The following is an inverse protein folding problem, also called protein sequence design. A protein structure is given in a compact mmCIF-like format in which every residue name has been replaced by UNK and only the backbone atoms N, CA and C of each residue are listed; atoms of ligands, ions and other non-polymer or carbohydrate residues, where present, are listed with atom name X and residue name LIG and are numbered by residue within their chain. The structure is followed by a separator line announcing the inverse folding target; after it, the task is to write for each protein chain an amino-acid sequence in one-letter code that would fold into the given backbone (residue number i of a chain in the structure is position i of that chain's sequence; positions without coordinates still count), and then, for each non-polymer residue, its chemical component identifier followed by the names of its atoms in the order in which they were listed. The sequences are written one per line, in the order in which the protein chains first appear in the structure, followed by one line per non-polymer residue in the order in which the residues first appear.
data_IF_497101829570
#
_entry.id   IF_497101829570
#
_cell.length_a   1.000
_cell.length_b   1.000
_cell.length_c   1.000
_cell.angle_alpha   90.00
_cell.angle_beta   90.00
_cell.angle_gamma   90.00
#
_symmetry.space_group_name_H-M   'P 1'
#
loop_
_entity.id
_entity.type
_entity.pdbx_description
1 polymer ?
#
# COMPACT_ATOMS: atom_id res chain seq x y z
N UNK A 1 -14.08 1.81 20.02
CA UNK A 1 -12.67 2.66 18.86
C UNK A 1 -13.05 4.05 18.51
N UNK A 2 -12.27 4.56 18.51
CA UNK A 2 -12.27 6.30 18.03
C UNK A 2 -13.27 6.63 16.23
N UNK A 3 -13.87 7.44 16.90
CA UNK A 3 -14.54 8.20 15.36
C UNK A 3 -13.58 8.65 14.32
N UNK A 4 -12.34 8.65 14.69
CA UNK A 4 -11.36 9.22 13.69
C UNK A 4 -10.93 7.80 12.73
N UNK A 5 -11.06 6.50 13.53
CA UNK A 5 -10.20 5.10 13.08
C UNK A 5 -11.44 4.57 12.25
N UNK A 6 -11.91 5.43 10.75
CA UNK A 6 -12.68 4.71 9.80
C UNK A 6 -12.04 3.64 9.01
N UNK A 7 -12.18 2.24 8.93
CA UNK A 7 -11.93 1.37 7.98
C UNK A 7 -13.03 0.52 7.58
N UNK A 8 -14.03 0.62 7.63
CA UNK A 8 -15.12 -0.43 7.10
C UNK A 8 -15.50 -0.15 5.87
N UNK A 9 -16.23 -1.41 4.68
CA UNK A 9 -16.46 -0.81 3.67
C UNK A 9 -17.50 0.25 3.26
N UNK A 10 -18.66 0.55 4.53
CA UNK A 10 -19.47 1.60 4.49
C UNK A 10 -18.55 3.02 4.71
N UNK A 11 -17.78 3.04 5.68
CA UNK A 11 -16.52 4.28 5.87
C UNK A 11 -15.99 5.09 4.66
N UNK A 12 -15.29 3.79 3.90
CA UNK A 12 -15.32 3.87 2.03
C UNK A 12 -16.00 4.37 1.62
N UNK A 13 -17.54 3.88 1.34
CA UNK A 13 -18.44 4.49 0.43
C UNK A 13 -18.43 5.73 1.07
N UNK A 14 -18.95 5.86 2.43
CA UNK A 14 -19.31 7.75 2.67
C UNK A 14 -17.88 8.64 2.50
N UNK A 15 -16.54 7.95 2.69
CA UNK A 15 -15.44 8.64 2.52
C UNK A 15 -14.97 9.03 0.78
N UNK A 16 -15.44 8.17 -0.02
CA UNK A 16 -15.63 8.45 -1.53
C UNK A 16 -16.67 9.09 -2.20
N UNK A 17 -17.72 9.02 -1.46
CA UNK A 17 -19.23 9.41 -1.89
C UNK A 17 -19.13 11.31 -1.58
N UNK A 18 -17.99 11.75 -0.05
CA UNK A 18 -17.93 12.58 0.32
C UNK A 18 -16.72 13.62 -0.91
N UNK A 19 -16.03 12.80 -1.21
CA UNK A 19 -15.32 13.51 -2.49
C UNK A 19 -15.48 14.54 -3.15
N UNK A 20 -15.04 15.95 -3.09
CA UNK A 20 -15.52 17.39 -4.20
C UNK A 20 -14.23 17.65 -4.83
N UNK A 21 -12.80 18.03 -4.37
CA UNK A 21 -11.58 18.19 -5.19
C UNK A 21 -10.92 16.99 -5.71
N UNK A 22 -11.43 15.60 -5.04
CA UNK A 22 -10.70 14.56 -6.06
C UNK A 22 -11.95 14.03 -7.28
N UNK A 23 -10.85 13.06 -8.13
CA UNK A 23 -11.94 12.00 -9.10
C UNK A 23 -11.91 10.82 -8.61
N UNK A 24 -13.20 10.53 -8.49
CA UNK A 24 -13.47 9.15 -8.37
C UNK A 24 -13.91 8.61 -8.88
N UNK A 25 -13.22 7.16 -9.16
CA UNK A 25 -13.45 5.76 -10.08
C UNK A 25 -13.55 4.58 -9.85
N UNK A 26 -14.59 3.66 -10.28
CA UNK A 26 -14.60 2.56 -9.71
C UNK A 26 -13.85 2.01 -10.56
N UNK A 27 -12.76 0.96 -9.93
CA UNK A 27 -12.08 0.18 -10.61
C UNK A 27 -12.12 -1.18 -10.74
N UNK A 28 -13.02 -1.36 -9.88
CA UNK A 28 -13.55 -2.81 -10.24
C UNK A 28 -14.46 -3.26 -9.25
N UNK A 29 -15.43 -4.73 -9.35
CA UNK A 29 -16.89 -5.12 -8.49
C UNK A 29 -15.49 -6.54 -7.90
N UNK A 30 -15.55 -6.73 -6.55
CA UNK A 30 -14.92 -7.32 -6.22
C UNK A 30 -15.75 -8.93 -6.47
N UNK A 31 -15.00 -10.30 -6.14
CA UNK A 31 -15.65 -11.30 -6.40
C UNK A 31 -16.83 -11.70 -5.42
N UNK A 32 -17.45 -10.88 -4.34
CA UNK A 32 -18.74 -10.57 -3.54
C UNK A 32 -19.53 -9.52 -3.57
N UNK A 33 -19.24 -8.60 -5.02
CA UNK A 33 -19.93 -7.42 -5.38
C UNK A 33 -19.68 -6.63 -4.67
N UNK A 34 -18.68 -6.35 -4.23
CA UNK A 34 -18.03 -4.84 -3.64
C UNK A 34 -17.26 -4.40 -4.70
N UNK A 35 -17.96 -2.70 -5.02
CA UNK A 35 -16.99 -1.40 -5.19
C UNK A 35 -15.45 -1.80 -4.76
N UNK A 36 -14.59 -2.09 -5.38
CA UNK A 36 -13.25 -1.00 -5.46
C UNK A 36 -12.95 0.20 -6.24
N UNK A 37 -12.39 1.29 -5.07
CA UNK A 37 -12.41 2.70 -5.89
C UNK A 37 -11.21 3.19 -6.30
N UNK A 38 -11.04 4.03 -6.97
CA UNK A 38 -9.76 4.68 -6.77
C UNK A 38 -10.36 6.24 -6.58
N UNK A 39 -9.54 6.63 -5.49
CA UNK A 39 -9.58 8.38 -5.42
C UNK A 39 -8.30 9.54 -5.87
N UNK A 40 -8.21 10.42 -6.85
CA UNK A 40 -7.11 10.74 -7.68
C UNK A 40 -7.30 12.09 -7.32
N UNK A 41 -6.22 13.17 -7.08
CA UNK A 41 -5.84 14.64 -6.28
C UNK A 41 -4.79 15.26 -7.74
N UNK A 42 -4.83 15.87 -8.14
CA UNK A 42 -3.60 16.60 -9.61
C UNK A 42 -4.66 16.24 -10.66
N UNK A 43 -4.13 16.83 -11.59
CA UNK A 43 -4.17 16.59 -12.85
C UNK A 43 -3.35 15.77 -13.53
N UNK A 44 -3.52 14.60 -14.16
CA UNK A 44 -2.64 13.51 -14.92
C UNK A 44 -1.97 14.45 -16.18
N UNK A 45 -0.61 14.28 -15.71
CA UNK A 45 -0.08 15.28 -17.18
C UNK A 45 0.44 14.61 -18.36
N UNK A 46 0.01 14.59 -19.22
CA UNK A 46 -0.12 13.69 -20.25
C UNK A 46 1.47 13.42 -20.84
N UNK A 47 1.42 12.19 -21.17
CA UNK A 47 2.60 10.99 -21.72
C UNK A 47 2.24 10.70 -22.82
N UNK A 48 3.59 10.38 -23.35
CA UNK A 48 3.55 9.32 -24.61
C UNK A 48 4.29 7.98 -24.25
N UNK A 49 3.34 7.21 -25.12
CA UNK A 49 3.70 5.69 -24.76
C UNK A 49 3.74 4.71 -26.01
N UNK A 50 5.05 4.52 -26.58
CA UNK A 50 5.47 3.75 -27.74
C UNK A 50 5.42 2.12 -27.60
N UNK A 51 5.85 1.79 -26.25
CA UNK A 51 6.20 0.09 -25.72
C UNK A 51 5.40 0.39 -24.16
N UNK A 52 5.40 -1.20 -24.41
CA UNK A 52 5.26 -1.45 -22.57
C UNK A 52 6.17 -1.15 -21.79
N UNK A 53 6.21 -1.42 -20.22
CA UNK A 53 7.54 -1.51 -19.67
C UNK A 53 8.37 -2.58 -19.97
N UNK A 54 7.82 -3.62 -20.09
CA UNK A 54 8.90 -4.74 -20.92
C UNK A 54 10.02 -4.34 -21.61
N UNK A 55 9.36 -3.60 -22.76
CA UNK A 55 9.86 -3.81 -24.16
C UNK A 55 10.66 -2.62 -23.59
N UNK A 56 10.26 -1.37 -23.58
CA UNK A 56 11.36 -0.43 -22.84
C UNK A 56 12.23 -0.55 -21.85
N UNK A 57 12.44 -1.58 -20.87
CA UNK A 57 13.32 -1.49 -20.64
C UNK A 57 14.49 -2.60 -21.19
N UNK A 58 13.88 -3.52 -21.54
CA UNK A 58 14.91 -4.32 -22.72
C UNK A 58 15.43 -3.71 -23.58
N UNK A 59 14.61 -2.44 -24.32
CA UNK A 59 15.53 -1.82 -25.25
C UNK A 59 16.42 -0.62 -24.76
N UNK A 60 16.80 -0.66 -23.64
CA UNK A 60 17.51 0.63 -22.80
C UNK A 60 16.56 2.01 -22.88
N UNK A 61 16.04 2.39 -23.08
CA UNK A 61 14.53 3.24 -23.31
C UNK A 61 13.58 3.27 -22.29
N UNK A 62 13.53 3.20 -21.45
CA UNK A 62 11.89 3.13 -20.38
C UNK A 62 11.43 4.44 -20.32
N UNK A 63 11.69 5.26 -21.21
CA UNK A 63 10.91 6.30 -21.25
C UNK A 63 9.51 6.22 -22.32
N UNK A 64 10.18 5.09 -23.41
CA UNK A 64 9.19 4.84 -24.43
C UNK A 64 7.77 4.14 -23.40
N UNK A 65 7.38 3.89 -22.51
CA UNK A 65 6.71 3.47 -21.33
C UNK A 65 5.98 4.63 -21.20
N UNK A 66 6.65 5.67 -20.36
CA UNK A 66 5.95 6.77 -20.15
C UNK A 66 7.09 8.26 -20.31
N UNK A 67 6.63 8.88 -21.55
CA UNK A 67 7.83 10.15 -21.71
C UNK A 67 6.67 11.23 -21.19
N UNK A 68 6.76 11.68 -20.08
CA UNK A 68 6.14 12.77 -19.80
C UNK A 68 7.43 14.07 -20.05
N UNK A 69 6.83 15.66 -20.16
CA UNK A 69 7.23 16.63 -20.10
C UNK A 69 7.62 17.11 -18.95
N UNK A 70 9.38 18.16 -19.35
CA UNK A 70 10.02 18.20 -18.12
C UNK A 70 9.31 19.32 -17.32
N UNK A 71 9.46 18.58 -16.16
CA UNK A 71 8.65 19.75 -15.06
C UNK A 71 6.94 19.33 -15.01
N UNK A 72 6.93 17.66 -15.24
CA UNK A 72 5.39 17.12 -15.31
C UNK A 72 5.72 16.91 -13.54
N UNK A 73 4.33 16.43 -12.90
CA UNK A 73 4.16 16.34 -11.61
C UNK A 73 4.86 15.07 -11.69
N UNK A 74 5.23 14.52 -10.42
CA UNK A 74 5.60 13.09 -9.46
C UNK A 74 4.22 12.50 -9.32
N UNK A 75 4.31 10.85 -9.65
CA UNK A 75 2.93 10.83 -9.70
C UNK A 75 3.12 9.37 -8.26
N UNK A 76 2.55 9.42 -7.06
CA UNK A 76 2.73 8.62 -5.77
C UNK A 76 1.06 8.17 -5.85
N UNK A 77 1.57 6.56 -6.04
CA UNK A 77 0.39 5.92 -5.83
C UNK A 77 0.38 5.18 -4.27
N UNK A 78 -0.92 5.28 -3.79
CA UNK A 78 -1.25 4.38 -2.51
C UNK A 78 -1.96 2.89 -2.74
N UNK A 79 -1.89 2.19 -2.23
CA UNK A 79 -2.67 0.39 -2.15
C UNK A 79 -2.90 -0.04 -0.84
N UNK A 80 -3.97 0.47 -0.53
CA UNK A 80 -4.53 -0.01 0.66
C UNK A 80 -5.45 -0.78 1.05
N UNK A 81 -5.34 -1.57 2.51
CA UNK A 81 -6.47 -3.20 2.37
C UNK A 81 -6.41 -3.95 1.34
N UNK A 82 -5.71 -4.33 0.90
CA UNK A 82 -4.63 -5.66 0.34
C UNK A 82 -6.08 -7.00 0.84
N UNK A 83 -5.19 -6.49 2.14
CA UNK A 83 -5.42 -7.67 3.22
C UNK A 83 -6.79 -7.12 4.12
N UNK A 84 -7.98 -7.37 3.60
CA UNK A 84 -9.52 -6.45 4.57
C UNK A 84 -9.18 -6.86 6.19
N UNK A 85 -8.09 -7.57 7.02
CA UNK A 85 -7.73 -7.72 8.31
C UNK A 85 -7.25 -6.44 8.33
N UNK A 86 -6.68 -5.53 7.79
CA UNK A 86 -5.22 -4.81 7.92
C UNK A 86 -5.97 -3.54 7.75
N UNK A 87 -7.04 -3.48 8.80
CA UNK A 87 -7.86 -2.33 8.80
C UNK A 87 -7.26 -0.79 8.85
N UNK A 88 -6.03 -0.51 9.91
CA UNK A 88 -5.01 0.40 9.98
C UNK A 88 -4.85 1.06 8.30
N UNK A 89 -4.44 0.20 7.48
CA UNK A 89 -4.03 0.54 6.33
C UNK A 89 -5.31 1.38 5.61
N UNK A 90 -6.96 1.25 6.01
CA UNK A 90 -7.74 1.35 5.47
C UNK A 90 -7.86 2.66 5.94
N UNK A 91 -7.94 3.04 7.36
CA UNK A 91 -7.92 4.15 8.22
C UNK A 91 -6.89 5.85 7.69
N UNK A 92 -5.78 4.64 7.57
CA UNK A 92 -4.85 5.64 6.97
C UNK A 92 -5.30 6.04 5.89
N UNK A 93 -5.85 5.50 5.08
CA UNK A 93 -5.83 5.85 3.57
C UNK A 93 -7.20 6.86 3.32
N UNK A 94 -8.03 6.83 4.30
CA UNK A 94 -9.42 7.42 4.53
C UNK A 94 -9.06 8.77 5.28
N UNK A 95 -8.07 8.90 6.22
CA UNK A 95 -7.78 10.07 6.78
C UNK A 95 -6.64 10.84 5.43
N UNK A 96 -5.80 9.99 4.80
CA UNK A 96 -4.87 10.40 3.62
C UNK A 96 -6.36 11.61 3.03
N UNK A 97 -7.51 10.65 2.33
CA UNK A 97 -8.48 11.55 1.71
C UNK A 97 -9.18 12.87 1.90
N UNK A 98 -9.37 12.67 3.46
CA UNK A 98 -9.73 13.76 4.56
C UNK A 98 -9.17 14.76 4.79
N UNK A 99 -7.35 14.37 4.23
CA UNK A 99 -6.60 15.77 4.54
C UNK A 99 -6.55 16.36 3.05
N UNK A 100 -6.43 15.69 1.64
CA UNK A 100 -6.37 15.99 0.71
C UNK A 100 -7.71 17.05 0.50
N UNK A 101 -9.29 16.68 1.22
CA UNK A 101 -10.15 17.80 1.19
C UNK A 101 -10.69 18.71 1.77
N UNK A 102 -9.81 18.46 3.10
CA UNK A 102 -10.18 19.62 4.02
C UNK A 102 -8.66 20.26 4.72
N UNK A 103 -7.92 19.57 4.49
CA UNK A 103 -6.46 19.92 5.02
C UNK A 103 -6.09 19.53 6.50
N UNK A 104 -6.95 18.64 7.13
CA UNK A 104 -7.39 18.17 8.44
C UNK A 104 -7.36 16.53 8.37
N UNK A 105 -6.85 15.91 8.74
CA UNK A 105 -7.34 14.74 9.13
C UNK A 105 -8.83 14.46 10.17
N UNK A 106 -9.09 13.05 10.38
CA UNK A 106 -10.40 12.99 10.67
C UNK A 106 -10.39 13.29 12.66
N UNK A 107 -9.33 13.39 13.14
CA UNK A 107 -9.49 14.08 14.43
C UNK A 107 -9.48 15.38 14.58
N UNK A 108 -9.42 15.78 13.06
CA UNK A 108 -9.54 17.64 13.18
C UNK A 108 -8.18 18.25 13.27
N UNK A 109 -7.51 17.46 13.25
CA UNK A 109 -5.93 17.88 13.32
C UNK A 109 -5.09 18.50 11.68
N UNK A 110 -4.75 19.43 11.82
CA UNK A 110 -4.20 20.33 10.65
C UNK A 110 -3.04 19.50 9.89
N UNK A 111 -2.60 18.85 8.53
CA UNK A 111 -1.57 18.51 8.11
C UNK A 111 -1.25 19.47 6.77
N UNK A 112 -0.97 20.59 7.14
CA UNK A 112 -0.63 21.96 6.22
C UNK A 112 0.43 21.48 5.25
N UNK A 113 1.68 20.99 5.90
CA UNK A 113 2.77 20.54 5.00
C UNK A 113 2.41 19.14 3.86
N UNK A 114 1.64 18.51 4.53
CA UNK A 114 1.12 16.86 4.26
C UNK A 114 0.25 17.71 2.78
N UNK A 115 -0.57 18.23 3.01
CA UNK A 115 -1.84 19.21 1.89
C UNK A 115 -0.97 19.94 0.32
N UNK A 116 0.20 20.81 1.60
CA UNK A 116 0.83 21.74 0.20
C UNK A 116 1.64 20.87 -0.57
N UNK A 117 2.13 19.68 0.00
CA UNK A 117 3.02 18.67 -0.60
C UNK A 117 1.88 18.09 -1.98
N UNK A 118 1.51 17.21 -1.22
CA UNK A 118 0.20 16.72 -2.64
C UNK A 118 -0.41 17.58 -3.41
N UNK A 119 -0.33 18.88 -3.58
CA UNK A 119 -0.51 19.74 -4.11
C UNK A 119 -0.11 19.48 -5.13
N UNK A 120 1.69 19.41 -5.30
CA UNK A 120 2.63 19.31 -6.20
C UNK A 120 2.54 17.77 -7.10
N UNK A 121 1.80 16.80 -6.25
CA UNK A 121 1.70 15.75 -7.49
C UNK A 121 0.14 15.35 -7.52
N UNK A 122 0.57 14.36 -9.10
CA UNK A 122 -0.32 13.02 -9.32
C UNK A 122 -0.51 12.35 -8.27
N UNK A 123 -1.64 12.45 -7.30
CA UNK A 123 -1.49 11.23 -6.02
C UNK A 123 -2.73 10.27 -6.31
N UNK A 124 -2.45 9.03 -6.18
CA UNK A 124 -3.57 8.07 -6.66
C UNK A 124 -3.77 7.33 -5.50
N UNK A 125 -4.93 7.19 -4.98
CA UNK A 125 -5.59 6.39 -3.72
C UNK A 125 -5.98 5.05 -3.72
N UNK A 126 -5.85 4.01 -3.56
CA UNK A 126 -6.88 2.61 -3.13
C UNK A 126 -7.44 2.81 -2.13
N UNK A 127 -8.44 2.55 -1.09
CA UNK A 127 -8.26 3.04 -0.29
C UNK A 127 -8.81 1.63 0.47
N UNK A 128 -9.12 0.52 -0.28
CA UNK A 128 -9.41 -0.62 0.45
C UNK A 128 -9.62 -1.27 -1.14
N UNK A 129 -8.48 -2.80 -1.42
CA UNK A 129 -8.49 -3.40 -2.31
C UNK A 129 -9.13 -4.50 -2.43
N UNK A 130 -9.47 -5.01 -1.19
CA UNK A 130 -10.49 -6.14 -0.59
C UNK A 130 -11.08 -5.85 0.23
N UNK A 131 -11.97 -5.49 -0.67
CA UNK A 131 -13.74 -4.85 0.22
C UNK A 131 -14.22 -6.19 1.19
N UNK A 132 -14.03 -7.17 0.19
CA UNK A 132 -14.63 -8.65 0.66
C UNK A 132 -13.99 -8.97 1.89
N UNK A 133 -12.92 -9.16 1.93
CA UNK A 133 -12.19 -9.14 3.14
C UNK A 133 -12.40 -8.40 4.31
N UNK A 134 -12.18 -7.30 4.02
CA UNK A 134 -12.85 -5.82 4.90
C UNK A 134 -14.01 -6.54 5.32
N UNK A 135 -14.82 -6.52 4.85
CA UNK A 135 -16.54 -6.95 4.97
C UNK A 135 -16.19 -7.91 6.04
N UNK A 136 -15.75 -8.82 5.97
CA UNK A 136 -15.78 -10.49 6.99
C UNK A 136 -15.35 -10.19 8.32
N UNK A 137 -14.22 -8.92 8.20
CA UNK A 137 -13.80 -8.89 9.92
C UNK A 137 -14.41 -8.13 10.33
N UNK A 138 -15.22 -8.59 11.51
CA UNK A 138 -15.91 -7.90 12.61
C UNK A 138 -15.42 -6.99 13.46
N UNK A 139 -14.12 -6.79 13.43
CA UNK A 139 -13.40 -5.60 13.99
C UNK A 139 -12.95 -4.62 13.32
N UNK A 140 -12.89 -3.47 13.63
CA UNK A 140 -12.39 -2.29 13.38
C UNK A 140 -11.32 -1.89 13.71
N UNK A 141 -10.15 -2.67 14.70
CA UNK A 141 -8.86 -1.91 15.00
C UNK A 141 -8.55 -3.26 15.75
N UNK A 142 -7.26 -3.77 16.09
CA UNK A 142 -6.40 -4.81 17.29
C UNK A 142 -6.12 -4.08 18.06
N UNK A 143 -5.91 -2.52 18.10
CA UNK A 143 -5.13 -2.13 19.73
C UNK A 143 -5.55 -2.53 21.02
N UNK A 144 -4.74 -3.33 21.50
CA UNK A 144 -4.88 -4.16 23.07
C UNK A 144 -5.74 -5.16 22.75
N UNK A 145 -5.78 -6.48 21.78
CA UNK A 145 -6.42 -7.09 21.21
C UNK A 145 -4.85 -7.92 21.60
N UNK A 146 -4.91 -10.10 21.66
CA UNK A 146 -4.32 -10.28 21.12
C UNK A 146 -3.46 -11.03 19.89
N UNK A 147 -2.71 -11.22 19.79
CA UNK A 147 -2.51 -10.98 18.04
C UNK A 147 -3.35 -12.59 17.33
N UNK A 148 -3.19 -13.26 18.34
CA UNK A 148 -4.46 -14.35 17.69
C UNK A 148 -5.45 -13.92 17.16
N UNK A 149 -6.52 -12.98 17.96
CA UNK A 149 -7.15 -12.52 17.20
C UNK A 149 -7.22 -11.76 16.00
N UNK A 150 -6.35 -11.04 15.69
CA UNK A 150 -6.02 -10.82 13.89
C UNK A 150 -5.58 -12.08 13.71
N UNK A 151 -5.15 -12.91 13.66
CA UNK A 151 -4.86 -14.35 13.06
C UNK A 151 -5.98 -14.68 12.56
N UNK A 152 -6.83 -14.78 13.63
CA UNK A 152 -8.33 -15.62 13.41
C UNK A 152 -8.93 -14.78 12.37
N UNK A 153 -8.71 -13.52 12.41
CA UNK A 153 -9.80 -12.73 11.83
C UNK A 153 -8.91 -11.96 10.12
N UNK A 154 -7.91 -12.29 10.13
CA UNK A 154 -7.00 -12.08 8.96
C UNK A 154 -6.37 -13.14 8.21
N UNK A 155 -6.16 -14.52 8.79
CA UNK A 155 -5.35 -15.90 8.31
C UNK A 155 -6.59 -17.02 8.21
N UNK A 156 -7.31 -16.44 9.25
CA UNK A 156 -8.78 -17.50 9.37
C UNK A 156 -8.47 -18.39 10.14
N UNK A 157 -9.21 -19.79 10.23
CA UNK A 157 -9.00 -21.24 10.29
C UNK A 157 -8.98 -22.63 9.55
N UNK A 158 -8.54 -23.42 9.73
CA UNK A 158 -9.02 -24.95 9.09
C UNK A 158 -10.70 -25.33 9.92
N UNK A 159 -11.39 -26.47 8.99
CA UNK A 159 -12.47 -26.62 9.49
C UNK A 159 -12.93 -27.37 10.86
N UNK A 160 -11.43 -27.68 11.57
CA UNK A 160 -11.68 -28.06 12.81
C UNK A 160 -10.97 -27.15 13.74
N UNK A 161 -11.29 -25.37 13.40
CA UNK A 161 -10.74 -24.38 14.53
C UNK A 161 -10.26 -24.30 14.58
N UNK A 162 -8.58 -25.02 13.72
CA UNK A 162 -7.43 -24.24 13.51
C UNK A 162 -7.37 -23.51 13.32
N UNK A 163 -6.44 -22.17 14.14
CA UNK A 163 -5.56 -20.99 13.36
C UNK A 163 -4.59 -21.13 12.31
N UNK A 164 -4.76 -20.75 10.98
CA UNK A 164 -3.87 -20.71 10.58
C UNK A 164 -2.79 -19.41 10.60
N UNK A 165 -1.48 -19.81 10.33
CA UNK A 165 -0.69 -18.62 10.48
C UNK A 165 0.77 -18.62 9.55
N UNK A 166 1.17 -17.41 9.12
CA UNK A 166 2.20 -17.10 8.10
C UNK A 166 3.56 -17.85 8.88
N UNK A 167 4.40 -18.86 7.67
CA UNK A 167 4.01 -18.70 6.41
C UNK A 167 2.61 -19.72 6.17
N UNK A 168 2.32 -20.45 6.97
CA UNK A 168 1.66 -22.23 6.51
C UNK A 168 0.72 -21.83 5.96
N UNK A 169 -0.24 -20.41 5.97
CA UNK A 169 -1.41 -20.10 5.54
C UNK A 169 -1.65 -20.16 3.93
N UNK A 170 -0.24 -19.75 3.47
CA UNK A 170 0.16 -19.19 1.76
C UNK A 170 0.74 -20.84 1.24
N UNK A 171 0.22 -22.21 2.00
CA UNK A 171 0.11 -23.14 1.29
C UNK A 171 -1.18 -23.77 0.78
N UNK A 172 -1.90 -22.64 0.70
CA UNK A 172 -3.34 -22.84 0.27
C UNK A 172 -3.90 -21.50 -0.16
N UNK A 173 -3.71 -21.37 -1.14
CA UNK A 173 -3.85 -20.50 -2.77
C UNK A 173 -4.90 -21.14 -4.24
N UNK A 174 -5.99 -20.66 -4.75
CA UNK A 174 -6.85 -19.89 -3.10
C UNK A 174 -7.37 -20.95 -2.18
N UNK A 175 -7.60 -20.03 -1.14
CA UNK A 175 -7.91 -20.65 -0.09
C UNK A 175 -9.41 -21.08 -0.09
N UNK A 176 -9.66 -22.70 -0.66
CA UNK A 176 -10.51 -23.61 -0.69
C UNK A 176 -10.09 -25.04 0.03
N UNK A 177 -11.31 -25.28 0.49
CA UNK A 177 -10.90 -27.14 1.22
C UNK A 177 -10.96 -26.74 2.58
N UNK A 178 -9.92 -26.89 3.01
CA UNK A 178 -10.34 -26.74 4.99
C UNK A 178 -10.30 -25.28 5.22
N UNK A 179 -11.50 -24.86 5.37
CA UNK A 179 -11.65 -23.71 6.17
C UNK A 179 -12.94 -23.59 6.77
N UNK A 180 -12.75 -23.76 8.35
CA UNK A 180 -13.77 -22.96 8.85
C UNK A 180 -14.34 -21.54 8.89
N UNK A 181 -13.41 -20.58 8.95
CA UNK A 181 -13.44 -19.39 8.96
C UNK A 181 -12.18 -18.48 8.13
N UNK A 182 -12.90 -18.33 6.62
CA UNK A 182 -12.13 -17.25 5.80
C UNK A 182 -11.36 -16.31 6.60
N UNK A 183 -10.74 -16.24 6.69
CA UNK A 183 -9.46 -15.18 6.92
C UNK A 183 -9.94 -13.82 5.87
N UNK A 184 -9.71 -12.32 6.45
CA UNK A 184 -9.84 -10.97 5.61
C UNK A 184 -8.35 -11.06 4.66
N UNK A 185 -7.50 -11.74 4.54
CA UNK A 185 -6.40 -12.30 3.74
C UNK A 185 -7.01 -12.33 2.47
N UNK A 186 -8.11 -13.08 2.23
CA UNK A 186 -8.74 -13.08 0.96
C UNK A 186 -9.62 -12.87 0.55
N UNK A 187 -10.19 -12.79 -0.64
CA UNK A 187 -11.61 -12.20 -1.33
C UNK A 187 -12.41 -13.55 -1.09
N UNK A 188 -13.83 -13.23 -1.67
CA UNK A 188 -14.66 -14.13 -1.35
C UNK A 188 -14.49 -15.45 -2.24
N UNK A 189 -13.49 -15.64 -2.98
CA UNK A 189 -13.24 -16.75 -3.89
C UNK A 189 -11.59 -17.32 -3.32
N UNK A 190 -11.16 -16.49 -2.21
CA UNK A 190 -9.96 -17.81 -1.40
C UNK A 190 -9.06 -17.13 -2.02
N UNK A 191 -8.69 -15.52 -2.57
CA UNK A 191 -7.57 -15.27 -3.64
C UNK A 191 -7.19 -14.26 -2.48
N UNK A 192 -5.50 -14.72 -1.96
CA UNK A 192 -5.00 -13.48 -1.70
C UNK A 192 -4.50 -12.26 -2.64
N UNK A 193 -4.94 -11.46 -2.66
CA UNK A 193 -4.22 -10.32 -3.28
C UNK A 193 -2.44 -9.86 -3.34
N UNK A 194 -1.66 -10.14 -2.66
CA UNK A 194 -0.99 -9.99 -2.54
C UNK A 194 0.15 -11.18 -3.24
N UNK A 195 -0.41 -12.28 -2.94
CA UNK A 195 -0.12 -14.00 -3.85
C UNK A 195 -0.89 -13.78 -5.20
N UNK A 196 -1.73 -13.81 -5.59
CA UNK A 196 -2.33 -13.70 -6.54
C UNK A 196 -1.46 -14.46 -7.91
N UNK A 197 -1.74 -14.67 -9.08
CA UNK A 197 -0.86 -15.36 -10.19
C UNK A 197 -0.85 -13.97 -10.80
N UNK A 198 0.74 -13.23 -10.98
CA UNK A 198 0.50 -12.14 -10.95
C UNK A 198 0.64 -11.61 -12.38
N UNK A 199 1.07 -13.28 -13.35
CA UNK A 199 0.85 -13.54 -14.89
C UNK A 199 -0.53 -13.88 -15.24
N UNK A 200 -1.33 -14.61 -14.57
CA UNK A 200 -2.85 -14.61 -15.14
C UNK A 200 -3.62 -14.09 -13.42
N UNK A 201 -3.83 -13.10 -13.62
CA UNK A 201 -4.35 -12.71 -11.97
C UNK A 201 -6.08 -13.34 -11.84
N UNK A 202 -5.96 -13.94 -10.77
CA UNK A 202 -7.71 -14.96 -10.79
C UNK A 202 -8.40 -13.28 -10.05
N UNK A 203 -8.06 -12.58 -9.71
CA UNK A 203 -8.97 -11.94 -8.94
C UNK A 203 -8.70 -10.57 -9.58
N UNK A 204 -10.47 -10.12 -10.17
CA UNK A 204 -10.30 -8.71 -10.29
C UNK A 204 -9.86 -7.18 -9.59
N UNK A 205 -9.86 -7.46 -8.31
CA UNK A 205 -8.77 -5.82 -7.57
C UNK A 205 -7.68 -6.60 -7.76
N UNK A 206 -7.03 -7.34 -8.25
CA UNK A 206 -5.72 -7.39 -8.54
C UNK A 206 -5.34 -6.92 -10.03
N UNK A 207 -6.51 -7.70 -11.00
CA UNK A 207 -6.40 -6.95 -12.22
C UNK A 207 -6.53 -5.17 -12.51
N UNK A 208 -7.26 -4.58 -11.38
CA UNK A 208 -7.45 -3.64 -11.23
C UNK A 208 -6.37 -2.93 -10.68
N UNK A 209 -5.82 -2.92 -9.73
CA UNK A 209 -4.34 -2.19 -9.13
C UNK A 209 -3.47 -2.73 -10.17
N UNK A 210 -3.20 -3.83 -10.74
CA UNK A 210 -2.27 -3.83 -11.93
C UNK A 210 -2.45 -2.65 -13.02
N UNK A 211 -3.40 -2.73 -13.76
CA UNK A 211 -3.94 -2.22 -15.15
C UNK A 211 -4.10 -0.43 -14.10
N UNK A 212 -4.46 -0.27 -12.98
CA UNK A 212 -3.85 0.94 -12.58
C UNK A 212 -2.95 2.26 -12.48
N UNK A 213 -1.70 0.88 -12.09
CA UNK A 213 -0.23 1.02 -12.15
C UNK A 213 -0.04 1.50 -13.30
N UNK A 214 -0.46 0.38 -14.58
CA UNK A 214 -0.16 0.65 -15.63
C UNK A 214 -0.28 1.78 -16.68
N UNK A 215 -1.88 2.06 -16.43
CA UNK A 215 -2.42 3.57 -17.03
C UNK A 215 -1.37 4.70 -16.11
N UNK A 216 -1.36 4.85 -14.90
CA UNK A 216 -0.96 5.85 -14.13
C UNK A 216 0.72 6.40 -14.61
N UNK A 217 1.13 5.20 -14.41
CA UNK A 217 3.07 5.45 -14.69
C UNK A 217 3.28 6.16 -13.48
N UNK A 218 2.89 5.70 -12.12
CA UNK A 218 3.78 5.75 -11.13
C UNK A 218 4.84 6.18 -10.88
N UNK A 219 5.88 7.07 -10.41
CA UNK A 219 7.08 6.94 -9.71
C UNK A 219 7.10 6.43 -8.39
N UNK A 220 6.50 6.13 -7.78
CA UNK A 220 6.44 5.61 -6.30
C UNK A 220 5.24 4.85 -6.06
N UNK A 221 5.16 3.70 -6.15
CA UNK A 221 3.99 2.79 -5.36
C UNK A 221 4.25 2.28 -4.09
N UNK A 222 3.75 2.79 -2.57
CA UNK A 222 3.51 2.62 -1.24
C UNK A 222 2.28 1.55 -1.42
N UNK A 223 2.87 -0.21 -1.11
CA UNK A 223 1.88 -0.93 -0.48
C UNK A 223 1.80 -0.85 0.57
N UNK A 224 0.65 -0.68 1.44
CA UNK A 224 0.54 -0.33 2.74
C UNK A 224 -0.24 -1.75 3.19
N UNK A 225 0.49 -2.06 4.28
CA UNK A 225 0.06 -3.39 4.83
C UNK A 225 0.33 -3.42 6.62
N UNK A 226 -0.14 -3.95 7.24
CA UNK A 226 0.31 -3.54 8.74
C UNK A 226 0.32 -5.41 9.16
N UNK A 227 1.45 -5.02 10.25
CA UNK A 227 1.60 -6.28 11.42
C UNK A 227 1.64 -6.11 12.65
N UNK A 228 1.56 -7.18 13.43
CA UNK A 228 0.83 -7.55 14.68
C UNK A 228 1.60 -7.56 15.77
N UNK A 229 2.68 -7.64 15.28
CA UNK A 229 4.24 -7.41 16.17
C UNK A 229 5.29 -5.94 16.24
N UNK A 230 5.13 -6.14 15.10
CA UNK A 230 5.96 -4.96 14.51
C UNK A 230 5.31 -3.67 13.14
N UNK A 231 5.90 -2.52 13.51
CA UNK A 231 5.54 -1.79 11.57
C UNK A 231 7.51 -2.22 10.97
N UNK A 232 7.52 -2.64 9.97
CA UNK A 232 8.37 -2.75 9.06
C UNK A 232 8.61 -2.56 7.54
N UNK A 233 9.46 -1.86 7.02
CA UNK A 233 9.55 -2.01 5.62
C UNK A 233 9.98 -2.82 4.45
N UNK A 234 9.14 -3.56 4.03
CA UNK A 234 9.65 -4.28 2.95
C UNK A 234 10.26 -4.18 1.93
N UNK A 235 11.09 -4.99 1.51
CA UNK A 235 12.26 -3.88 0.13
C UNK A 235 11.01 -5.33 -0.97
N UNK A 236 10.98 -4.65 -2.43
CA UNK A 236 10.64 -5.52 -3.16
C UNK A 236 12.06 -6.85 -3.22
N UNK A 237 11.54 -7.80 -3.86
CA UNK A 237 12.54 -8.77 -3.87
C UNK A 237 13.29 -8.98 -5.72
N UNK A 238 12.41 -8.95 -6.13
CA UNK A 238 12.68 -8.89 -7.98
C UNK A 238 12.91 -7.74 -8.76
N UNK A 239 13.90 -6.78 -7.95
CA UNK A 239 14.07 -5.08 -8.33
C UNK A 239 15.53 -5.02 -8.45
N UNK A 240 15.96 -4.11 -10.08
CA UNK A 240 17.57 -4.16 -9.78
C UNK A 240 18.02 -3.37 -7.96
N UNK A 241 19.41 -3.77 -7.92
CA UNK A 241 19.81 -3.82 -6.58
C UNK A 241 20.00 -2.37 -6.26
N UNK A 242 20.17 -1.20 -6.93
CA UNK A 242 19.99 0.03 -6.78
C UNK A 242 19.02 0.47 -7.04
N UNK A 243 17.90 0.05 -6.83
CA UNK A 243 16.16 0.32 -6.43
C UNK A 243 16.01 -0.27 -4.95
N UNK A 244 16.31 -1.62 -4.61
CA UNK A 244 16.31 -1.87 -3.33
C UNK A 244 17.39 -0.70 -2.63
N UNK A 245 18.56 -0.37 -2.90
CA UNK A 245 19.38 0.19 -1.92
C UNK A 245 18.72 2.11 -1.55
N UNK A 246 18.22 2.37 -2.93
CA UNK A 246 17.31 3.89 -2.75
C UNK A 246 15.90 3.57 -1.89
N UNK A 247 15.45 2.40 -2.27
CA UNK A 247 14.02 2.46 -1.08
C UNK A 247 13.98 2.26 0.66
N UNK A 248 15.47 1.53 0.54
CA UNK A 248 16.03 1.67 2.09
C UNK A 248 16.45 2.58 2.58
N UNK A 249 17.27 3.46 1.45
CA UNK A 249 17.43 4.93 2.24
C UNK A 249 16.14 5.85 2.63
N UNK A 250 14.85 5.77 1.64
CA UNK A 250 13.69 6.22 1.87
C UNK A 250 13.23 5.59 3.19
N UNK A 251 13.03 4.59 3.29
CA UNK A 251 12.39 3.72 4.93
C UNK A 251 13.52 4.34 5.96
N UNK A 252 14.50 4.19 5.78
CA UNK A 252 15.37 5.25 6.83
C UNK A 252 15.16 6.60 7.65
N UNK A 253 14.93 6.98 6.30
CA UNK A 253 15.10 8.37 6.06
C UNK A 253 13.43 8.58 7.14
N UNK A 254 12.31 7.73 6.46
CA UNK A 254 11.16 7.63 7.58
C UNK A 254 11.10 7.38 8.89
N UNK A 255 12.08 6.70 9.40
CA UNK A 255 12.46 5.85 10.20
C UNK A 255 13.18 7.22 11.55
N UNK A 256 13.99 8.14 10.71
CA UNK A 256 14.59 9.00 11.49
C UNK A 256 13.75 10.10 11.70
N UNK A 257 12.57 9.82 10.90
CA UNK A 257 11.24 11.39 11.32
C UNK A 257 10.89 10.92 12.64
N UNK A 258 10.33 9.66 12.19
CA UNK A 258 9.37 9.21 13.43
C UNK A 258 9.83 9.40 14.72
N UNK A 259 11.21 8.82 14.78
CA UNK A 259 12.14 8.86 16.17
C UNK A 259 12.19 10.63 16.62
N UNK A 260 12.40 11.40 15.39
CA UNK A 260 12.52 12.73 15.58
C UNK A 260 10.89 13.34 16.56
N UNK A 261 10.57 12.96 15.97
CA UNK A 261 8.58 13.29 16.67
C UNK A 261 8.24 12.50 17.88
N UNK A 262 8.76 11.58 18.47
CA UNK A 262 9.05 10.84 19.18
C UNK A 262 7.36 9.75 19.21
N UNK A 263 7.34 9.31 17.52
CA UNK A 263 6.04 8.60 17.54
C UNK A 263 6.40 7.03 17.37
N UNK A 264 6.40 5.93 18.33
CA UNK A 264 6.50 5.31 17.86
C UNK A 264 6.88 4.67 16.36
N UNK A 265 7.57 4.35 16.21
CA UNK A 265 8.12 4.11 14.72
C UNK A 265 8.32 1.98 13.99
N UNK A 266 8.21 1.77 12.50
CA UNK A 266 8.85 0.56 12.12
C UNK A 266 10.28 0.67 12.81
N UNK A 267 10.56 -0.37 13.48
CA UNK A 267 11.53 -0.74 14.16
C UNK A 267 12.79 -0.59 13.08
N UNK A 268 12.59 -1.28 11.60
CA UNK A 268 12.69 -2.51 11.19
C UNK A 268 12.76 -1.89 9.62
N UNK A 269 14.14 -1.94 8.83
CA UNK A 269 13.70 -2.22 6.76
C UNK A 269 14.38 -3.34 6.98
N UNK A 270 14.20 -4.31 6.49
CA UNK A 270 14.62 -5.39 6.14
C UNK A 270 16.07 -5.68 5.22
N UNK A 271 17.15 -6.06 5.83
CA UNK A 271 18.35 -5.71 4.97
C UNK A 271 17.55 -6.26 3.81
N UNK A 272 18.75 -5.89 2.92
CA UNK A 272 18.99 -6.11 1.13
C UNK A 272 18.79 -7.77 0.74
N UNK A 273 19.35 -8.15 1.69
CA UNK A 273 19.82 -9.72 1.65
C UNK A 273 18.38 -10.36 1.91
N UNK A 274 17.88 -9.91 2.65
CA UNK A 274 16.60 -10.33 3.70
C UNK A 274 15.70 -10.58 2.23
N UNK A 275 15.75 -9.74 1.61
CA UNK A 275 15.19 -9.89 0.14
C UNK A 275 15.12 -11.23 -0.50
N UNK A 276 14.66 -12.25 -0.02
CA UNK A 276 15.62 -13.71 -0.57
C UNK A 276 15.00 -13.34 -2.21
N UNK A 277 16.00 -14.80 -2.93
CA UNK A 277 15.73 -14.75 -4.37
C UNK A 277 14.62 -15.91 -4.95
N UNK A 278 14.73 -17.01 -3.45
CA UNK A 278 14.27 -17.85 -3.54
C UNK A 278 12.19 -17.60 -3.52
N UNK A 279 11.81 -16.17 -2.96
CA UNK A 279 10.54 -16.01 -2.94
C UNK A 279 9.95 -15.87 -4.76
N UNK A 280 8.60 -15.99 -4.65
CA UNK A 280 8.33 -15.54 -5.55
C UNK A 280 7.89 -14.13 -6.10
N UNK A 281 7.68 -13.76 -6.94
CA UNK A 281 7.02 -11.63 -7.39
C UNK A 281 5.76 -11.91 -6.59
N UNK A 282 5.36 -11.33 -5.77
CA UNK A 282 4.53 -10.89 -5.19
C UNK A 282 3.81 -9.37 -6.42
N UNK A 283 2.50 -8.71 -5.08
CA UNK A 283 1.62 -7.65 -6.00
C UNK A 283 2.80 -6.49 -6.22
N UNK A 284 3.67 -6.15 -5.06
CA UNK A 284 4.88 -5.05 -5.17
C UNK A 284 5.03 -5.64 -6.18
N UNK A 285 6.32 -6.79 -6.09
CA UNK A 285 7.30 -6.48 -7.84
C UNK A 285 6.44 -6.66 -8.77
N UNK A 286 4.87 -7.46 -9.00
CA UNK A 286 4.48 -7.36 -10.01
C UNK A 286 4.51 -5.58 -10.88
N UNK A 287 3.85 -4.60 -9.66
CA UNK A 287 3.88 -3.90 -10.21
C UNK A 287 5.00 -3.06 -10.59
N UNK A 288 6.55 -2.78 -10.00
CA UNK A 288 7.83 -2.38 -10.88
C UNK A 288 7.93 -3.10 -12.15
N UNK A 289 7.31 -4.04 -12.54
CA UNK A 289 7.50 -5.40 -14.08
C UNK A 289 6.65 -4.66 -14.91
N UNK A 290 5.24 -4.04 -14.43
CA UNK A 290 4.24 -3.41 -14.87
C UNK A 290 4.86 -2.27 -15.42
N UNK A 291 4.97 -1.11 -14.44
CA UNK A 291 5.26 0.07 -15.11
C UNK A 291 6.69 0.47 -14.37
N UNK A 292 7.36 0.44 -14.35
CA UNK A 292 8.77 0.53 -13.48
C UNK A 292 8.83 1.41 -12.41
N UNK A 293 7.95 1.50 -11.17
CA UNK A 293 7.73 2.44 -10.60
C UNK A 293 8.87 2.07 -9.24
N UNK A 294 9.35 2.83 -8.57
CA UNK A 294 9.57 2.24 -7.32
C UNK A 294 8.51 1.72 -6.38
N UNK A 295 8.57 0.83 -5.90
CA UNK A 295 7.57 0.42 -5.05
C UNK A 295 8.13 -0.38 -3.59
N UNK A 296 7.80 -0.08 -2.37
CA UNK A 296 8.02 -0.62 -0.99
C UNK A 296 6.63 -0.93 -0.56
N UNK A 297 6.74 -1.90 0.32
CA UNK A 297 5.61 -2.61 1.30
C UNK A 297 6.13 -1.62 2.77
N UNK A 298 4.89 -0.78 2.74
CA UNK A 298 4.75 -0.75 4.55
C UNK A 298 3.96 -1.56 5.25
N UNK A 299 4.42 -1.98 6.01
CA UNK A 299 3.76 -2.45 7.20
C UNK A 299 3.71 -1.77 9.12
N UNK A 300 2.64 -1.05 9.04
CA UNK A 300 1.92 -0.33 9.82
C UNK A 300 1.99 -1.46 11.19
N UNK A 301 2.12 -1.03 12.24
CA UNK A 301 1.81 -2.05 13.53
C UNK A 301 0.53 -1.41 13.90
N UNK A 302 -0.16 -2.68 14.41
CA UNK A 302 -1.79 -3.02 14.85
C UNK A 302 -2.15 -2.48 16.25
N UNK A 303 -0.87 -2.89 17.09
CA UNK A 303 -1.16 -2.59 18.56
C UNK A 303 -1.54 -3.41 19.41
N UNK A 304 -1.32 -4.78 18.93
CA UNK A 304 -1.90 -5.70 19.25
C UNK A 304 -1.01 -5.73 20.92
N UNK A 305 -1.68 -6.44 22.09
CA UNK A 305 -1.74 -6.52 23.43
C UNK A 305 0.02 -7.35 23.78
N UNK A 306 0.19 -8.41 23.15
CA UNK A 306 1.10 -9.28 23.00
C UNK A 306 2.28 -9.02 22.01
N UNK A 307 2.00 -7.46 21.64
CA UNK A 307 3.77 -7.15 20.69
C UNK A 307 4.71 -6.83 21.49
N UNK A 308 5.79 -7.41 21.03
CA UNK A 308 7.01 -7.37 21.70
C UNK A 308 7.90 -6.25 22.11
N UNK A 309 7.37 -5.14 21.77
CA UNK A 309 8.18 -4.20 21.38
C UNK A 309 7.33 -2.50 21.78
N UNK A 310 6.30 -2.63 22.13
CA UNK A 310 5.33 -1.50 22.48
C UNK A 310 4.25 -1.15 22.27
N UNK A 311 3.03 -0.66 23.19
CA UNK A 311 1.84 -0.53 23.01
C UNK A 311 1.64 1.00 22.51
N UNK A 312 1.13 0.71 21.39
CA UNK A 312 0.82 1.78 20.41
C UNK A 312 -0.71 1.97 20.62
N UNK A 313 -1.22 3.39 20.40
CA UNK A 313 -2.93 3.59 20.07
C UNK A 313 -3.15 3.98 18.68
N UNK A 314 -4.63 3.86 18.45
CA UNK A 314 -5.08 4.61 17.66
C UNK A 314 -4.26 5.22 16.92
N UNK A 315 -4.10 6.62 17.59
CA UNK A 315 -3.56 7.72 17.32
C UNK A 315 -2.18 7.48 16.88
N UNK A 316 -1.41 7.01 17.23
CA UNK A 316 -0.26 6.65 17.29
C UNK A 316 0.09 5.61 16.06
N UNK A 317 -1.01 5.05 15.57
CA UNK A 317 -0.72 4.29 14.55
C UNK A 317 -1.32 4.98 13.05
N UNK A 318 -2.53 6.14 13.56
CA UNK A 318 -2.91 6.65 12.64
C UNK A 318 -1.55 8.00 11.90
N UNK A 319 -0.97 8.59 13.09
CA UNK A 319 0.38 9.38 12.82
C UNK A 319 1.32 8.50 11.95
N UNK A 320 1.55 7.14 12.35
CA UNK A 320 2.54 6.54 11.43
C UNK A 320 2.21 6.45 10.05
N UNK A 321 0.89 6.36 9.72
CA UNK A 321 0.61 6.46 8.54
C UNK A 321 0.81 7.79 7.75
N UNK A 322 0.54 9.04 8.15
CA UNK A 322 0.21 10.08 7.88
C UNK A 322 1.33 10.60 7.35
N UNK A 323 2.81 10.69 8.58
CA UNK A 323 3.46 10.59 8.63
C UNK A 323 4.29 10.39 7.35
N UNK A 324 4.08 8.96 7.30
CA UNK A 324 4.89 8.14 5.79
C UNK A 324 4.36 8.73 4.47
N UNK A 325 3.22 8.64 4.15
CA UNK A 325 2.48 9.90 3.18
C UNK A 325 3.35 11.32 3.20
N UNK A 326 3.22 11.97 4.30
CA UNK A 326 4.34 13.37 4.30
C UNK A 326 5.47 13.08 3.69
N UNK A 327 6.29 12.23 4.84
CA UNK A 327 7.63 12.20 3.95
C UNK A 327 7.95 11.18 3.09
N UNK A 328 7.58 10.61 1.68
CA UNK A 328 7.53 10.18 0.19
C UNK A 328 7.00 11.28 -0.35
N UNK A 329 5.95 12.05 -0.25
CA UNK A 329 5.73 13.22 -1.10
C UNK A 329 6.95 14.55 -0.56
N UNK A 330 7.29 14.10 0.32
CA UNK A 330 8.95 15.09 0.47
C UNK A 330 9.64 15.00 0.00
N UNK A 331 10.31 13.94 -0.29
CA UNK A 331 11.20 12.76 -0.97
C UNK A 331 11.18 13.04 -2.30
N UNK A 332 9.95 12.60 -2.94
CA UNK A 332 9.60 13.08 -3.85
C UNK A 332 9.73 14.25 -4.68
N UNK A 333 9.67 15.60 -3.98
CA UNK A 333 10.39 16.66 -4.32
C UNK A 333 11.21 17.07 -4.97
N UNK A 334 12.04 16.30 -3.93
CA UNK A 334 13.45 16.58 -3.46
C UNK A 334 14.18 16.76 -5.40
N UNK A 335 15.71 17.37 -5.77
CA UNK A 335 16.39 17.21 -6.44
C UNK A 335 16.54 15.63 -6.81
N UNK A 336 16.30 14.88 -7.74
CA UNK A 336 16.28 13.37 -8.37
C UNK A 336 15.45 12.39 -7.68
N UNK A 337 14.22 12.98 -6.99
CA UNK A 337 13.13 12.93 -6.50
C UNK A 337 13.28 10.93 -5.40
N UNK A 338 12.38 10.28 -5.87
CA UNK A 338 11.98 8.82 -5.74
C UNK A 338 13.43 8.33 -5.59
N UNK A 339 14.16 8.79 -7.19
CA UNK A 339 15.34 8.01 -8.11
C UNK A 339 16.25 8.52 -7.45
N UNK A 340 16.67 9.95 -6.76
CA UNK A 340 17.99 9.78 -5.59
C UNK A 340 18.44 10.90 -6.30
N UNK A 341 19.07 10.28 -7.47
CA UNK A 341 20.07 11.31 -8.83
C UNK A 341 19.34 11.86 -9.72
N UNK A 342 19.67 13.00 -10.09
CA UNK A 342 19.47 13.63 -11.36
C UNK A 342 19.31 12.79 -12.34
N UNK A 343 18.36 12.82 -13.61
CA UNK A 343 18.85 12.07 -14.67
C UNK A 343 18.66 10.73 -14.89
N UNK A 344 18.55 9.89 -13.26
CA UNK A 344 18.12 8.60 -13.59
C UNK A 344 16.52 8.07 -13.81
N UNK A 345 16.39 7.76 -14.98
CA UNK A 345 15.14 7.20 -15.70
C UNK A 345 14.77 6.54 -14.97
N UNK A 346 13.13 6.25 -15.41
CA UNK A 346 12.06 5.01 -15.00
C UNK A 346 12.97 3.97 -15.50
N UNK A 347 13.27 2.87 -14.47
CA UNK A 347 13.44 1.20 -15.30
C UNK A 347 15.05 1.48 -15.57
N UNK A 348 15.84 2.45 -15.29
CA UNK A 348 17.44 2.50 -15.92
C UNK A 348 17.99 2.73 -14.36
N UNK A 349 18.51 2.10 -13.83
CA UNK A 349 18.77 1.88 -12.84
C UNK A 349 20.63 1.44 -12.71
N UNK A 350 21.17 2.13 -13.53
CA UNK A 350 22.75 2.14 -13.55
C UNK A 350 23.13 2.68 -12.34
N UNK A 351 24.26 1.80 -11.65
CA UNK A 351 25.28 1.59 -10.92
C UNK A 351 25.64 3.22 -11.07
#
# INVERSE_FOLDING_TARGET
MPEFFRSRVEDVGEAVGAVTRGVVRLEAVSAGGRPVYSVSYGEADPYRRTANFASAALSHHPEAFALRAPGAKPVLMVVAGVHGAEVETVAGALNLIRVMETGSDLRGRAWPELAEKASRFRLVIMPCCNPDGRARVAKDGFVGLPADTMHYYGQGTTSAGKLYNWPWVKEFHPMVGDVGFLGGYFNDQGVNLQCDDMFFPMAEETRAILRLARLEAPDFVVNVHSHEERGEFLLCAFVPPAMKLRSKEIADRYLEVMKKEGVPACHFTRSIEDARADWAMDLTDAVYHLSGAMCITFEGPQGCSDSLEWAIGYEGILDTHLIMYRELLRIGLEPGGFRGKPGVRRGNWKE
#
